data_IF_061381993809
#
_entry.id   IF_061381993809
#
_cell.length_a   1.000
_cell.length_b   1.000
_cell.length_c   1.000
_cell.angle_alpha   90.00
_cell.angle_beta   90.00
_cell.angle_gamma   90.00
#
_symmetry.space_group_name_H-M   'P 1'
#
loop_
_entity.id
_entity.type
_entity.pdbx_description
1 polymer ?
#
# COMPACT_ATOMS: atom_id res chain seq x y z
N UNK A 1 -32.27 1.70 -13.55
CA UNK A 1 -31.77 1.34 -13.22
C UNK A 1 -30.20 1.51 -12.87
N UNK A 2 -29.63 1.47 -11.82
CA UNK A 2 -27.95 2.00 -11.38
C UNK A 2 -27.19 0.85 -11.31
N UNK A 3 -25.68 0.34 -11.75
CA UNK A 3 -25.37 -0.92 -11.59
C UNK A 3 -24.54 -0.53 -10.24
N UNK A 4 -25.00 -1.57 -9.35
CA UNK A 4 -23.71 -1.84 -8.25
C UNK A 4 -22.65 -2.12 -8.29
N UNK A 5 -21.76 -0.96 -7.43
CA UNK A 5 -20.02 -1.40 -7.85
C UNK A 5 -19.79 -1.06 -5.96
N UNK A 6 -19.33 -2.61 -5.70
CA UNK A 6 -17.98 -1.94 -4.50
C UNK A 6 -16.75 -1.59 -4.91
N UNK A 7 -16.02 -1.09 -4.43
CA UNK A 7 -14.49 -0.85 -4.31
C UNK A 7 -13.98 -1.12 -2.70
N UNK A 8 -13.01 -2.00 -2.83
CA UNK A 8 -12.22 -2.06 -1.58
C UNK A 8 -11.30 -1.20 -1.65
N UNK A 9 -10.98 -0.51 -0.17
CA UNK A 9 -10.03 0.40 0.06
C UNK A 9 -8.85 -0.31 0.94
N UNK A 10 -7.63 0.19 0.55
CA UNK A 10 -6.56 -0.55 0.80
C UNK A 10 -5.80 0.19 2.77
N UNK A 11 -6.70 0.98 2.59
CA UNK A 11 -6.70 1.38 4.11
C UNK A 11 -7.80 2.35 4.89
N UNK A 12 -7.79 2.63 6.13
CA UNK A 12 -8.60 3.72 6.86
C UNK A 12 -8.69 4.90 5.43
N UNK A 13 -10.12 5.17 5.14
CA UNK A 13 -10.56 6.42 4.20
C UNK A 13 -8.72 7.70 4.44
N UNK A 14 -8.51 7.84 3.75
CA UNK A 14 -7.02 8.61 4.03
C UNK A 14 -7.29 10.04 2.37
N UNK A 15 -6.21 10.80 2.69
CA UNK A 15 -5.93 11.52 1.03
C UNK A 15 -6.05 10.84 0.11
N UNK A 16 -5.13 9.47 -0.34
CA UNK A 16 -5.08 8.33 -1.46
C UNK A 16 -6.56 8.49 -1.93
N UNK A 17 -7.45 8.42 -0.88
CA UNK A 17 -9.10 7.60 -1.46
C UNK A 17 -9.82 9.26 -1.71
N UNK A 18 -9.77 9.78 -1.82
CA UNK A 18 -10.38 11.50 -2.15
C UNK A 18 -10.85 11.64 -3.06
N UNK A 19 -10.48 11.07 -4.30
CA UNK A 19 -10.83 11.09 -5.27
C UNK A 19 -12.36 10.76 -5.63
N UNK A 20 -12.74 8.85 -5.28
CA UNK A 20 -13.67 8.18 -4.84
C UNK A 20 -14.45 9.09 -3.90
N UNK A 21 -14.36 9.58 -3.14
CA UNK A 21 -15.30 10.20 -1.89
C UNK A 21 -15.80 11.44 -2.75
N UNK A 22 -15.18 12.48 -3.56
CA UNK A 22 -14.94 13.59 -4.25
C UNK A 22 -16.30 13.49 -5.36
N UNK A 23 -16.03 12.47 -5.68
CA UNK A 23 -16.80 11.49 -7.08
C UNK A 23 -18.22 11.17 -6.68
N UNK A 24 -17.99 10.46 -5.24
CA UNK A 24 -19.26 10.13 -5.05
C UNK A 24 -20.45 10.91 -4.21
N UNK A 25 -20.03 12.36 -3.84
CA UNK A 25 -20.51 13.22 -3.32
C UNK A 25 -21.28 14.04 -3.79
N UNK A 26 -19.97 14.43 -5.49
CA UNK A 26 -20.58 15.21 -6.15
C UNK A 26 -21.39 14.81 -7.25
N UNK A 27 -22.00 13.22 -7.10
CA UNK A 27 -22.80 12.71 -7.78
C UNK A 27 -22.52 12.36 -9.27
N UNK A 28 -20.85 11.82 -9.56
CA UNK A 28 -20.47 11.74 -10.57
C UNK A 28 -20.84 10.34 -11.11
N UNK A 29 -20.55 9.47 -9.88
CA UNK A 29 -21.51 8.14 -10.26
C UNK A 29 -22.88 7.70 -10.40
N UNK A 30 -23.71 8.79 -9.79
CA UNK A 30 -25.23 8.42 -9.75
C UNK A 30 -25.30 8.66 -11.53
N UNK A 31 -24.66 10.05 -11.80
CA UNK A 31 -24.50 10.69 -13.55
C UNK A 31 -24.09 9.78 -14.35
N UNK A 32 -23.43 9.25 -14.02
CA UNK A 32 -22.76 8.00 -14.95
C UNK A 32 -23.56 6.68 -14.78
N UNK A 33 -24.85 6.52 -13.95
CA UNK A 33 -25.93 5.12 -13.93
C UNK A 33 -24.72 3.89 -12.70
N UNK A 34 -24.02 4.51 -11.75
CA UNK A 34 -23.56 3.73 -11.11
C UNK A 34 -23.71 3.58 -9.42
N UNK A 35 -23.68 2.52 -8.56
CA UNK A 35 -24.20 3.04 -7.46
C UNK A 35 -23.18 2.52 -6.55
N UNK A 36 -21.85 3.41 -6.29
CA UNK A 36 -20.49 2.99 -5.67
C UNK A 36 -20.73 2.73 -4.34
N UNK A 37 -20.23 1.86 -3.44
CA UNK A 37 -20.09 1.45 -1.88
C UNK A 37 -18.39 1.47 -1.98
N UNK A 38 -17.78 2.23 -1.02
CA UNK A 38 -16.34 2.26 -0.63
C UNK A 38 -16.49 1.33 0.67
N UNK A 39 -15.76 0.12 0.32
CA UNK A 39 -15.25 -0.92 1.63
C UNK A 39 -14.03 -0.28 2.15
N UNK A 40 -14.09 -0.04 3.47
CA UNK A 40 -12.73 0.36 3.93
C UNK A 40 -12.60 -0.93 5.33
N UNK A 41 -11.25 -1.12 5.46
CA UNK A 41 -11.03 -2.32 6.36
C UNK A 41 -11.07 -2.05 7.63
N UNK A 42 -11.57 -0.92 8.20
CA UNK A 42 -11.85 -1.00 9.32
C UNK A 42 -13.24 -1.85 10.02
N UNK A 43 -13.94 -2.03 9.09
CA UNK A 43 -15.04 -2.57 9.35
C UNK A 43 -14.71 -4.52 9.68
N UNK A 44 -13.66 -5.01 9.23
CA UNK A 44 -13.65 -5.97 9.56
C UNK A 44 -12.21 -6.13 10.34
N UNK A 45 -11.61 -4.99 10.44
CA UNK A 45 -10.57 -4.79 11.15
C UNK A 45 -9.04 -5.59 10.28
N UNK A 46 -9.60 -5.55 9.03
CA UNK A 46 -8.82 -5.99 8.07
C UNK A 46 -8.54 -7.69 8.05
N UNK A 47 -9.55 -8.24 8.45
CA UNK A 47 -9.47 -9.67 8.35
C UNK A 47 -9.72 -10.06 7.33
N UNK A 48 -10.10 -9.06 5.77
CA UNK A 48 -10.13 -9.19 4.12
C UNK A 48 -9.51 -8.43 3.79
N UNK A 49 -8.44 -8.84 2.90
CA UNK A 49 -7.53 -7.69 1.84
C UNK A 49 -8.21 -7.23 1.11
N UNK A 50 -8.37 -5.96 0.62
CA UNK A 50 -8.76 -5.49 -1.11
C UNK A 50 -8.90 -6.45 -1.84
N UNK A 51 -7.93 -6.96 -2.17
CA UNK A 51 -7.83 -7.76 -3.58
C UNK A 51 -8.32 -9.15 -3.10
N UNK A 52 -8.06 -10.02 -1.94
CA UNK A 52 -9.07 -11.19 -1.71
C UNK A 52 -10.83 -10.85 -1.81
N UNK A 53 -11.07 -9.44 -1.62
CA UNK A 53 -12.35 -9.11 -1.72
C UNK A 53 -12.99 -8.65 -3.03
N UNK A 54 -11.88 -8.70 -4.21
CA UNK A 54 -12.49 -8.93 -5.92
C UNK A 54 -12.13 -10.55 -6.04
N UNK A 55 -11.28 -11.29 -5.65
CA UNK A 55 -11.04 -12.29 -6.02
C UNK A 55 -12.03 -13.79 -5.61
N UNK A 56 -13.11 -13.01 -4.23
CA UNK A 56 -13.78 -13.45 -3.81
C UNK A 56 -15.42 -13.25 -4.83
N UNK A 57 -15.62 -12.34 -5.30
CA UNK A 57 -16.18 -11.12 -5.81
C UNK A 57 -17.05 -10.33 -5.02
N UNK A 58 -16.48 -10.41 -4.13
CA UNK A 58 -17.43 -9.00 -3.11
C UNK A 58 -17.51 -7.72 -3.35
N UNK A 59 -15.92 -7.72 -4.31
CA UNK A 59 -15.95 -6.44 -4.34
C UNK A 59 -15.06 -6.39 -6.10
N UNK A 60 -15.79 -5.30 -7.04
CA UNK A 60 -15.44 -5.33 -8.00
C UNK A 60 -14.06 -4.58 -8.48
N UNK A 61 -13.72 -3.72 -7.78
CA UNK A 61 -12.34 -3.18 -8.02
C UNK A 61 -12.14 -2.92 -6.75
N UNK A 62 -10.29 -3.01 -6.46
CA UNK A 62 -9.59 -2.87 -5.27
C UNK A 62 -8.26 -1.92 -5.33
N UNK A 63 -7.88 -1.14 -4.27
CA UNK A 63 -7.06 -0.22 -4.10
C UNK A 63 -5.97 -1.07 -3.47
N UNK A 64 -5.07 -1.37 -4.34
CA UNK A 64 -3.65 -2.19 -3.89
C UNK A 64 -2.37 -1.76 -4.07
N UNK A 65 -1.31 -2.28 -3.65
CA UNK A 65 0.31 -1.86 -3.87
C UNK A 65 0.60 -2.86 -5.17
N UNK A 66 1.26 -2.26 -6.04
CA UNK A 66 1.68 -3.26 -7.28
C UNK A 66 2.13 -4.55 -7.49
N UNK A 67 2.60 -5.09 -5.77
CA UNK A 67 3.23 -6.04 -5.64
C UNK A 67 1.91 -7.42 -4.93
N UNK A 68 0.80 -6.84 -4.84
CA UNK A 68 -0.02 -7.59 -4.69
C UNK A 68 -0.83 -7.91 -6.51
N UNK A 69 -0.79 -7.34 -7.09
CA UNK A 69 -0.92 -7.58 -8.48
C UNK A 69 0.03 -8.77 -8.94
N UNK A 70 1.04 -8.86 -8.57
CA UNK A 70 2.54 -9.47 -8.78
C UNK A 70 2.04 -10.97 -7.97
N UNK A 71 1.57 -10.84 -6.72
CA UNK A 71 1.73 -11.91 -5.62
C UNK A 71 0.41 -12.77 -6.44
N UNK A 72 -0.62 -12.02 -6.06
CA UNK A 72 -1.94 -12.86 -7.52
C UNK A 72 -1.40 -13.80 -8.41
N UNK A 73 -0.37 -12.97 -9.31
CA UNK A 73 -0.40 -13.87 -10.63
C UNK A 73 1.13 -15.01 -10.29
N UNK A 74 1.20 -14.91 -9.14
CA UNK A 74 2.87 -15.34 -9.21
C UNK A 74 2.26 -17.03 -8.14
N UNK A 75 0.86 -17.34 -7.69
CA UNK A 75 0.75 -18.43 -7.12
C UNK A 75 1.08 -19.83 -8.45
N UNK A 76 0.51 -21.02 -7.57
CA UNK A 76 1.34 -22.02 -8.09
C UNK A 76 0.06 -22.24 -9.06
N UNK A 77 0.60 -22.93 -10.09
CA UNK A 77 -0.64 -23.09 -11.01
C UNK A 77 -1.88 -23.85 -10.48
N UNK A 78 -1.77 -24.65 -9.55
CA UNK A 78 -2.63 -25.86 -8.59
C UNK A 78 -3.82 -24.65 -8.15
N UNK A 79 -3.42 -23.61 -7.47
CA UNK A 79 -4.36 -22.34 -7.29
C UNK A 79 -5.00 -21.39 -8.31
N UNK A 80 -6.64 -22.19 -8.26
CA UNK A 80 -7.81 -21.14 -8.79
C UNK A 80 -7.05 -19.59 -9.22
N UNK A 81 -6.88 -19.71 -10.38
CA UNK A 81 -6.68 -18.12 -10.61
C UNK A 81 -8.07 -17.18 -10.98
N UNK A 82 -8.41 -16.18 -10.13
CA UNK A 82 -9.08 -15.05 -10.37
C UNK A 82 -7.78 -14.36 -11.50
N UNK A 83 -7.75 -13.93 -12.54
CA UNK A 83 -6.59 -13.00 -13.06
C UNK A 83 -7.00 -11.71 -12.48
N UNK A 84 -6.21 -11.15 -11.00
CA UNK A 84 -6.52 -9.88 -11.04
C UNK A 84 -5.55 -9.23 -11.83
N UNK A 85 -6.10 -7.59 -12.43
CA UNK A 85 -5.24 -6.74 -13.18
C UNK A 85 -5.12 -5.38 -12.61
N UNK A 86 -4.19 -4.95 -12.79
CA UNK A 86 -4.41 -3.56 -12.56
C UNK A 86 -4.72 -2.82 -13.69
N UNK A 87 -5.96 -1.71 -13.40
CA UNK A 87 -6.75 -1.37 -14.35
C UNK A 87 -6.13 0.34 -14.57
N UNK A 88 -5.48 1.03 -13.22
CA UNK A 88 -5.38 2.72 -13.16
C UNK A 88 -4.12 2.09 -12.36
N UNK A 89 -3.66 3.33 -12.42
CA UNK A 89 -2.19 3.46 -11.34
C UNK A 89 -2.96 4.77 -11.03
N UNK A 90 -3.00 5.10 -8.92
CA UNK A 90 -3.63 6.26 -8.84
C UNK A 90 -2.04 7.21 -8.61
N UNK A 91 -1.06 6.77 -7.71
CA UNK A 91 -0.04 7.48 -7.84
C UNK A 91 1.41 6.98 -8.24
N UNK A 92 1.80 7.82 -9.22
CA UNK A 92 2.86 7.57 -10.34
C UNK A 92 4.25 7.32 -9.83
N UNK A 93 4.47 7.79 -8.46
CA UNK A 93 5.51 7.98 -7.62
C UNK A 93 4.97 7.60 -6.39
N UNK A 94 6.23 6.63 -5.72
CA UNK A 94 6.45 5.78 -4.36
C UNK A 94 6.47 7.01 -3.19
N UNK A 95 5.38 7.18 -2.58
CA UNK A 95 5.48 8.34 -0.98
C UNK A 95 5.41 7.76 0.25
N UNK A 96 5.98 5.85 0.16
CA UNK A 96 6.36 5.63 1.01
C UNK A 96 7.99 5.62 1.48
N UNK A 97 7.92 5.11 2.67
CA UNK A 97 9.62 4.86 3.48
C UNK A 97 9.41 4.13 4.82
N UNK A 98 10.27 3.47 4.82
CA UNK A 98 10.88 3.05 6.67
C UNK A 98 11.03 4.28 6.95
N UNK A 99 10.35 4.24 8.38
CA UNK A 99 10.69 5.41 9.49
C UNK A 99 10.68 4.81 10.68
N UNK A 100 12.20 5.72 11.58
CA UNK A 100 12.71 5.61 13.03
C UNK A 100 12.11 7.15 13.58
N UNK A 101 11.69 7.18 14.91
CA UNK A 101 12.19 8.21 15.64
C UNK A 101 13.56 9.30 15.40
N UNK A 102 13.73 10.48 14.89
CA UNK A 102 15.00 11.05 15.13
C UNK A 102 15.86 10.85 16.51
N UNK A 103 14.95 10.79 17.86
CA UNK A 103 15.30 10.43 19.03
C UNK A 103 15.39 9.19 19.22
N UNK A 104 15.85 8.02 18.46
CA UNK A 104 16.53 6.88 18.60
C UNK A 104 17.50 6.44 18.15
N UNK A 105 18.56 7.56 17.63
CA UNK A 105 19.33 7.70 17.02
C UNK A 105 19.73 6.49 15.65
N UNK A 106 18.57 5.86 15.24
CA UNK A 106 18.87 5.13 14.25
C UNK A 106 18.59 5.85 12.95
N UNK A 107 19.90 6.54 12.50
CA UNK A 107 19.74 7.31 11.18
C UNK A 107 20.20 6.68 10.39
N UNK A 108 20.21 5.62 9.92
CA UNK A 108 20.42 5.10 8.61
C UNK A 108 19.71 3.29 8.98
N UNK A 109 19.68 2.86 7.42
CA UNK A 109 18.96 1.58 7.41
C UNK A 109 19.42 0.38 8.20
N UNK A 110 21.17 0.48 8.20
CA UNK A 110 21.74 -0.55 8.70
C UNK A 110 21.92 -0.42 9.88
N UNK A 111 21.71 0.52 10.77
CA UNK A 111 21.27 0.54 11.91
C UNK A 111 19.90 0.24 12.79
N UNK A 112 19.23 -0.72 11.44
CA UNK A 112 18.17 -1.51 12.04
C UNK A 112 18.29 -2.73 12.34
N UNK A 113 19.60 -3.67 11.91
CA UNK A 113 19.83 -4.40 12.44
C UNK A 113 20.27 -4.98 14.30
N UNK A 114 19.16 -6.16 14.21
CA UNK A 114 18.81 -6.39 15.85
C UNK A 114 17.61 -5.47 16.23
N UNK A 115 16.69 -4.77 15.65
CA UNK A 115 16.12 -3.82 15.72
C UNK A 115 14.38 -4.53 15.55
N UNK A 116 13.78 -4.13 16.65
CA UNK A 116 12.19 -4.70 15.91
C UNK A 116 11.29 -3.23 15.07
N UNK A 117 10.81 -4.14 13.73
CA UNK A 117 9.83 -3.37 12.70
C UNK A 117 8.71 -3.91 12.75
N UNK A 118 7.74 -3.37 13.30
CA UNK A 118 6.06 -3.62 13.08
C UNK A 118 5.78 -3.25 11.47
N UNK A 119 5.18 -4.74 11.62
CA UNK A 119 4.55 -5.06 10.22
C UNK A 119 3.51 -5.08 9.72
N UNK A 120 3.31 -4.78 8.43
CA UNK A 120 1.86 -5.62 8.24
C UNK A 120 2.13 -6.75 7.49
N UNK A 121 2.81 -7.09 7.64
CA UNK A 121 3.12 -8.88 7.07
C UNK A 121 2.48 -9.30 5.86
N UNK A 122 2.97 -8.32 4.82
CA UNK A 122 2.45 -7.80 3.24
C UNK A 122 3.87 -9.15 3.14
N UNK A 123 3.31 -9.83 1.80
CA UNK A 123 4.33 -10.78 0.99
C UNK A 123 5.80 -10.38 0.97
N UNK A 124 6.24 -9.44 0.62
CA UNK A 124 7.42 -9.14 0.04
C UNK A 124 8.02 -8.15 1.30
N UNK A 125 6.67 -7.27 2.00
CA UNK A 125 7.21 -6.26 2.64
C UNK A 125 9.13 -6.29 3.98
N UNK A 126 9.00 -7.45 4.54
CA UNK A 126 9.94 -8.04 5.45
C UNK A 126 11.84 -7.93 4.49
N UNK A 127 11.21 -8.92 3.63
CA UNK A 127 12.23 -8.83 2.55
C UNK A 127 12.78 -7.77 1.60
N UNK A 128 11.48 -6.63 1.42
CA UNK A 128 11.98 -5.36 1.30
C UNK A 128 12.98 -4.62 2.49
N UNK A 129 12.58 -4.68 3.47
CA UNK A 129 13.23 -4.05 4.66
C UNK A 129 14.38 -4.87 4.50
N UNK A 130 14.73 -6.14 4.58
CA UNK A 130 15.83 -6.66 5.12
C UNK A 130 16.93 -6.11 3.58
N UNK A 131 16.17 -5.99 2.48
CA UNK A 131 16.82 -5.56 1.32
C UNK A 131 17.53 -4.34 1.39
N UNK A 132 16.61 -3.17 2.01
CA UNK A 132 17.32 -1.95 2.03
C UNK A 132 18.49 -1.72 3.05
N UNK A 133 18.05 -2.66 4.36
CA UNK A 133 19.47 -2.62 5.27
C UNK A 133 20.47 -3.26 4.96
N UNK A 134 20.77 -4.15 3.52
CA UNK A 134 21.73 -4.95 3.12
C UNK A 134 22.04 -3.64 2.17
N UNK A 135 21.27 -3.22 1.05
CA UNK A 135 22.22 -2.24 0.29
C UNK A 135 22.61 -0.93 1.17
N UNK A 136 22.40 -0.74 2.76
CA UNK A 136 23.08 0.71 3.10
C UNK A 136 24.26 -0.11 3.96
N UNK A 137 24.68 -1.60 3.57
CA UNK A 137 25.70 -2.26 4.36
C UNK A 137 25.72 -3.03 5.86
N UNK A 138 24.43 -3.09 6.23
CA UNK A 138 23.77 -4.06 7.46
C UNK A 138 23.47 -5.16 6.68
N UNK A 139 23.59 -6.36 8.28
CA UNK A 139 23.20 -7.83 7.52
C UNK A 139 21.75 -8.17 6.56
N UNK A 140 20.99 -7.08 7.35
CA UNK A 140 19.52 -7.58 7.12
C UNK A 140 18.66 -8.56 8.32
N UNK A 141 19.26 -8.52 9.48
CA UNK A 141 18.41 -9.51 10.33
C UNK A 141 17.98 -8.41 11.64
N UNK A 142 17.08 -8.67 11.56
CA UNK A 142 16.28 -8.18 12.33
C UNK A 142 14.56 -8.45 12.87
N UNK A 143 14.44 -8.27 13.91
CA UNK A 143 13.08 -8.74 15.04
C UNK A 143 11.66 -8.07 13.88
N UNK A 144 10.90 -9.05 13.10
CA UNK A 144 9.51 -8.72 12.64
C UNK A 144 8.00 -8.77 13.54
N UNK A 145 7.88 -7.72 14.02
CA UNK A 145 6.76 -7.92 14.86
C UNK A 145 5.47 -8.08 14.23
N UNK A 146 4.26 -9.04 14.32
CA UNK A 146 2.79 -9.21 13.83
C UNK A 146 2.45 -8.11 14.69
N UNK A 147 2.26 -6.70 15.10
CA UNK A 147 1.40 -5.77 16.03
C UNK A 147 0.22 -5.77 15.61
N UNK A 148 -0.94 -5.08 15.73
CA UNK A 148 -2.14 -4.68 15.40
C UNK A 148 -2.61 -3.88 14.35
N UNK A 149 -2.84 -4.60 13.02
CA UNK A 149 -2.36 -3.88 11.67
C UNK A 149 -2.93 -2.00 11.78
N UNK A 150 -4.16 -1.70 12.29
CA UNK A 150 -4.44 -0.88 12.42
C UNK A 150 -4.29 0.63 12.96
N UNK A 151 -2.99 0.31 13.98
CA UNK A 151 -2.17 0.88 14.76
C UNK A 151 0.01 1.01 14.63
N UNK A 152 -0.47 0.61 13.32
CA UNK A 152 1.13 0.42 13.56
C UNK A 152 2.26 1.20 13.39
N UNK A 153 1.44 2.41 13.08
CA UNK A 153 2.64 3.85 13.67
C UNK A 153 2.57 3.96 14.82
N UNK A 154 1.47 4.01 15.22
CA UNK A 154 0.96 4.44 16.87
C UNK A 154 2.04 3.35 17.86
N UNK A 155 2.80 2.28 17.65
CA UNK A 155 3.57 1.54 17.69
C UNK A 155 4.51 1.96 18.03
N UNK A 156 5.52 2.53 16.51
CA UNK A 156 6.88 3.69 16.94
C UNK A 156 6.69 4.64 18.58
N UNK A 157 5.77 5.44 17.89
CA UNK A 157 5.29 6.46 18.51
C UNK A 157 6.09 5.99 20.41
N UNK A 158 5.08 4.89 20.89
CA UNK A 158 5.09 3.72 22.10
C UNK A 158 6.09 3.40 22.30
N UNK A 159 7.43 3.53 21.27
CA UNK A 159 8.51 2.58 21.64
C UNK A 159 8.08 0.87 22.15
N UNK A 160 7.40 0.63 20.98
CA UNK A 160 6.91 -0.87 21.16
C UNK A 160 7.67 -1.25 19.81
N UNK A 161 7.58 -0.46 18.86
CA UNK A 161 9.11 -1.23 17.93
C UNK A 161 9.91 0.18 17.36
N UNK A 162 10.71 -0.38 16.94
CA UNK A 162 12.09 1.25 16.64
C UNK A 162 11.14 1.80 15.34
N UNK A 163 11.65 0.58 14.41
CA UNK A 163 10.42 1.29 12.79
C UNK A 163 9.39 0.80 12.18
N UNK A 164 8.45 1.25 11.25
CA UNK A 164 7.64 0.26 10.28
C UNK A 164 7.63 1.18 9.07
N UNK A 165 7.07 0.72 8.24
CA UNK A 165 6.52 1.19 7.38
C UNK A 165 5.55 2.40 7.23
N UNK A 166 5.78 3.64 6.17
CA UNK A 166 4.82 4.45 6.50
C UNK A 166 4.60 5.08 4.78
N UNK A 167 3.63 5.84 4.70
CA UNK A 167 3.42 6.50 3.88
C UNK A 167 3.47 8.55 4.02
N UNK A 168 4.65 8.93 3.75
CA UNK A 168 4.77 10.28 3.94
C UNK A 168 3.29 11.49 3.88
N UNK A 169 2.72 10.98 2.51
CA UNK A 169 1.49 11.85 2.48
C UNK A 169 0.34 11.63 3.79
N UNK A 170 0.56 10.71 4.64
CA UNK A 170 -0.38 10.55 5.55
C UNK A 170 0.67 10.31 6.83
N UNK A 171 1.07 9.05 7.67
CA UNK A 171 1.77 9.01 8.68
C UNK A 171 2.62 10.32 8.90
N UNK A 172 3.15 10.68 7.53
CA UNK A 172 4.56 11.82 7.44
C UNK A 172 3.74 13.16 7.72
N UNK A 173 2.32 13.77 7.64
CA UNK A 173 2.10 14.68 7.63
C UNK A 173 1.51 14.53 9.00
N UNK A 174 1.53 13.55 9.83
CA UNK A 174 0.63 13.72 10.60
C UNK A 174 2.08 13.86 11.85
N UNK A 175 2.97 13.07 11.61
CA UNK A 175 4.64 13.31 12.46
C UNK A 175 4.51 14.70 12.40
N UNK A 176 4.37 15.35 11.44
CA UNK A 176 4.67 16.96 10.84
C UNK A 176 3.94 17.72 11.49
N UNK A 177 2.52 17.72 11.88
CA UNK A 177 1.89 18.01 12.39
C UNK A 177 2.07 18.29 13.97
N UNK A 178 2.04 17.02 14.63
CA UNK A 178 2.52 16.85 15.93
C UNK A 178 3.62 17.27 16.45
N UNK A 179 4.28 17.44 15.54
CA UNK A 179 5.99 18.28 15.70
C UNK A 179 6.93 16.89 16.25
N UNK A 180 6.34 15.45 15.72
CA UNK A 180 7.24 14.65 15.81
C UNK A 180 8.48 14.54 14.81
N UNK A 181 9.76 14.31 15.06
CA UNK A 181 10.75 14.44 13.96
C UNK A 181 11.14 13.07 13.67
N UNK A 182 11.16 12.09 11.85
CA UNK A 182 11.27 11.36 11.56
C UNK A 182 13.11 11.22 10.91
N UNK A 183 13.14 9.92 11.16
CA UNK A 183 14.22 9.42 10.15
C UNK A 183 13.78 9.24 9.12
N UNK A 184 13.73 9.17 7.87
CA UNK A 184 12.75 8.82 7.03
C UNK A 184 13.78 8.05 5.49
N UNK A 185 13.45 6.85 4.98
CA UNK A 185 14.35 5.72 4.61
C UNK A 185 13.66 5.71 3.92
N UNK A 186 13.47 6.34 2.11
CA UNK A 186 12.94 6.04 0.65
C UNK A 186 13.33 4.41 0.51
N UNK A 187 12.24 4.12 -0.34
CA UNK A 187 13.03 2.65 -0.54
C UNK A 187 13.80 2.99 -2.26
N UNK A 188 13.47 4.02 -3.04
CA UNK A 188 14.25 4.39 -4.37
C UNK A 188 15.66 4.51 -4.06
N UNK A 189 15.77 5.55 -2.62
CA UNK A 189 17.60 5.71 -2.15
C UNK A 189 18.40 4.08 -1.87
N UNK A 190 17.99 3.20 -2.12
CA UNK A 190 18.27 2.11 -1.85
C UNK A 190 18.17 1.11 -2.84
N UNK A 191 17.66 1.88 -3.97
CA UNK A 191 17.87 0.86 -5.31
C UNK A 191 16.47 -0.08 -5.30
N UNK A 192 15.59 0.50 -4.48
CA UNK A 192 14.20 -0.90 -4.85
C UNK A 192 13.52 0.19 -5.45
N UNK A 193 13.19 -0.39 -6.57
CA UNK A 193 11.96 0.69 -7.55
C UNK A 193 10.73 0.06 -7.50
N UNK A 194 10.25 0.23 -5.99
CA UNK A 194 9.03 0.18 -5.27
C UNK A 194 8.15 1.56 -6.37
N UNK A 195 6.42 0.92 -6.18
CA UNK A 195 5.83 1.89 -6.26
C UNK A 195 4.57 2.21 -7.63
N UNK A 196 3.36 2.17 -7.03
CA UNK A 196 2.58 2.92 -7.54
C UNK A 196 1.01 3.09 -6.71
N UNK A 197 0.32 4.33 -6.50
CA UNK A 197 -0.20 4.39 -5.97
C UNK A 197 -1.10 6.08 -6.81
N UNK A 198 -2.16 6.80 -5.86
CA UNK A 198 -3.12 7.20 -6.50
C UNK A 198 -3.55 8.78 -5.95
N UNK A 199 -4.04 9.68 -6.60
CA UNK A 199 -4.04 11.13 -5.81
C UNK A 199 -5.11 11.87 -6.94
N UNK A 200 -5.94 13.34 -6.70
CA UNK A 200 -6.72 14.10 -7.02
C UNK A 200 -6.42 15.32 -6.75
N UNK A 201 -6.96 16.70 -7.86
CA UNK A 201 -6.60 18.20 -7.64
C UNK A 201 -7.51 18.71 -6.73
N UNK A 202 -7.45 19.91 -6.31
CA UNK A 202 -8.18 20.65 -5.43
C UNK A 202 -8.12 20.47 -4.24
N UNK A 203 -7.25 20.43 -3.49
CA UNK A 203 -6.76 20.00 -2.02
C UNK A 203 -7.91 20.26 -1.09
N UNK A 204 -7.95 20.95 -0.76
CA UNK A 204 -8.79 21.99 0.26
C UNK A 204 -10.60 21.52 0.40
N UNK A 205 -11.37 22.08 -0.80
CA UNK A 205 -12.67 21.65 -0.93
C UNK A 205 -12.63 19.93 -0.98
N UNK A 206 -11.78 19.47 -1.40
CA UNK A 206 -11.70 17.96 -1.90
C UNK A 206 -11.78 17.76 -0.07
N UNK A 207 -10.82 17.99 0.70
CA UNK A 207 -10.74 17.72 2.11
C UNK A 207 -12.09 17.86 3.00
N UNK A 208 -12.84 18.89 2.54
CA UNK A 208 -14.09 19.14 3.69
C UNK A 208 -15.02 18.25 2.78
N UNK A 209 -15.26 17.70 1.61
CA UNK A 209 -15.81 17.37 0.94
C UNK A 209 -16.02 15.82 1.48
N UNK A 210 -14.88 15.27 1.66
CA UNK A 210 -14.31 13.74 1.92
C UNK A 210 -14.62 13.96 3.79
N UNK A 211 -14.38 14.45 4.36
CA UNK A 211 -14.57 14.46 5.68
C UNK A 211 -16.08 14.34 5.93
N UNK A 212 -16.91 15.39 5.19
CA UNK A 212 -18.56 14.88 5.46
C UNK A 212 -18.59 13.48 4.55
N UNK A 213 -18.40 12.93 3.75
CA UNK A 213 -18.85 11.75 2.95
C UNK A 213 -18.26 10.11 3.97
N UNK A 214 -17.47 10.82 4.18
CA UNK A 214 -16.70 9.55 5.04
C UNK A 214 -17.34 9.63 6.25
N UNK A 215 -18.12 10.42 6.67
CA UNK A 215 -18.47 10.79 8.52
C UNK A 215 -20.27 9.57 7.96
N UNK A 216 -20.68 10.13 7.02
CA UNK A 216 -21.74 9.77 5.85
C UNK A 216 -21.84 8.02 6.17
N UNK A 217 -20.56 7.36 5.18
CA UNK A 217 -20.36 6.46 5.17
C UNK A 217 -20.22 5.07 5.79
N UNK A 218 -19.39 6.08 6.77
CA UNK A 218 -18.81 4.87 7.55
C UNK A 218 -18.77 5.83 9.08
N UNK A 219 -20.13 5.59 9.54
CA UNK A 219 -20.37 6.38 11.00
C UNK A 219 -19.39 5.73 12.42
N UNK A 220 -19.08 4.21 12.04
CA UNK A 220 -18.54 3.66 12.93
C UNK A 220 -17.44 3.92 13.53
N UNK A 221 -16.42 4.78 12.71
CA UNK A 221 -15.29 4.66 12.62
C UNK A 221 -15.27 5.57 14.28
N UNK A 222 -14.05 5.22 14.36
CA UNK A 222 -14.13 5.14 16.25
C UNK A 222 -13.37 6.80 16.45
N UNK A 223 -12.63 7.49 15.01
CA UNK A 223 -12.24 8.66 15.09
C UNK A 223 -12.55 9.26 13.82
N UNK A 224 -13.21 10.32 13.95
CA UNK A 224 -13.34 11.53 13.01
C UNK A 224 -12.25 11.83 12.20
N UNK A 225 -12.13 11.93 10.63
CA UNK A 225 -10.83 12.37 10.46
C UNK A 225 -10.21 13.59 10.30
N UNK A 226 -9.01 13.98 10.74
CA UNK A 226 -8.43 15.27 11.12
C UNK A 226 -8.21 16.06 9.80
N UNK A 227 -8.96 17.18 9.94
CA UNK A 227 -9.29 17.56 8.27
C UNK A 227 -7.78 18.51 8.30
N UNK A 228 -6.61 18.71 9.34
CA UNK A 228 -5.68 19.27 8.82
C UNK A 228 -4.70 18.61 8.43
N UNK A 229 -4.26 16.81 8.73
CA UNK A 229 -3.51 15.97 8.33
C UNK A 229 -4.54 15.66 7.00
N UNK A 230 -5.34 16.00 6.63
CA UNK A 230 -6.72 15.33 5.90
C UNK A 230 -6.13 15.75 4.12
N UNK A 231 -6.25 17.68 4.71
CA UNK A 231 -5.33 18.57 3.98
C UNK A 231 -4.24 18.60 3.05
N UNK A 232 -3.27 18.36 4.52
CA UNK A 232 -1.59 18.13 4.04
C UNK A 232 -1.61 17.48 3.22
N UNK A 233 -2.04 15.89 3.69
CA UNK A 233 -2.68 14.69 3.01
C UNK A 233 -2.82 14.79 1.04
N UNK A 234 -3.40 15.62 1.24
CA UNK A 234 -4.27 15.71 -0.28
C UNK A 234 -3.30 16.30 -0.92
N UNK A 235 -2.62 17.40 -0.24
CA UNK A 235 -1.10 18.77 -0.94
C UNK A 235 -0.09 17.54 -1.53
N UNK A 236 0.10 16.87 -0.38
CA UNK A 236 1.38 15.67 -1.26
C UNK A 236 1.13 15.06 -2.09
N UNK A 237 0.17 14.38 -1.86
CA UNK A 237 -0.42 13.44 -2.81
C UNK A 237 -0.67 14.15 -4.25
N UNK A 238 -1.98 14.76 -4.23
CA UNK A 238 -2.04 16.11 -5.15
C UNK A 238 -0.54 15.86 -6.82
N UNK A 239 0.54 16.36 -5.95
CA UNK A 239 2.29 16.48 -6.57
C UNK A 239 2.81 15.16 -7.33
N UNK A 240 1.91 13.94 -7.15
CA UNK A 240 2.36 12.38 -7.31
C UNK A 240 1.67 11.69 -8.22
N UNK A 241 0.15 12.36 -9.11
CA UNK A 241 -0.72 11.77 -9.12
C UNK A 241 -0.54 11.83 -11.16
N UNK A 242 -0.08 12.60 -11.88
CA UNK A 242 -0.10 12.40 -13.04
C UNK A 242 1.39 12.10 -13.55
N UNK A 243 1.53 11.36 -14.47
CA UNK A 243 2.56 10.58 -15.76
C UNK A 243 3.82 11.98 -15.96
N UNK A 244 4.71 11.90 -14.73
CA UNK A 244 5.37 13.07 -15.92
C UNK A 244 5.78 13.50 -17.21
N UNK A 245 5.37 12.32 -17.72
CA UNK A 245 5.95 12.96 -19.28
C UNK A 245 4.58 12.90 -20.22
N UNK A 246 3.64 12.28 -20.13
CA UNK A 246 2.24 12.55 -20.50
C UNK A 246 1.23 12.89 -19.97
N UNK A 247 1.67 13.71 -18.89
CA UNK A 247 0.48 14.42 -17.88
C UNK A 247 -0.90 13.82 -17.82
N UNK A 248 -0.73 12.34 -18.10
CA UNK A 248 -1.84 11.16 -18.01
C UNK A 248 -2.22 10.83 -16.57
N UNK A 249 -3.46 10.94 -16.14
CA UNK A 249 -3.35 10.21 -14.90
C UNK A 249 -4.25 8.86 -15.08
N UNK A 250 -3.86 7.84 -14.50
CA UNK A 250 -4.08 5.94 -14.49
C UNK A 250 -3.13 5.75 -15.04
N UNK A 251 -2.28 6.10 -16.00
CA UNK A 251 -1.34 5.36 -17.07
C UNK A 251 -0.12 4.26 -16.80
N UNK A 252 -0.92 3.49 -16.84
CA UNK A 252 0.67 2.41 -16.14
C UNK A 252 2.03 2.52 -17.29
N UNK A 253 3.46 2.01 -17.37
CA UNK A 253 4.13 1.74 -18.06
C UNK A 253 4.65 0.76 -17.87
N UNK A 254 5.21 -0.34 -18.77
CA UNK A 254 5.51 -1.42 -18.48
C UNK A 254 7.00 -1.62 -17.91
N UNK A 255 7.59 -0.46 -18.34
CA UNK A 255 8.84 -0.19 -18.08
C UNK A 255 9.29 -0.11 -16.74
N UNK A 256 8.37 0.20 -16.06
CA UNK A 256 8.37 0.20 -14.62
C UNK A 256 8.20 -1.15 -13.83
N UNK A 257 6.87 -1.72 -14.69
CA UNK A 257 7.08 -3.19 -14.05
C UNK A 257 7.70 -4.48 -14.13
N UNK A 258 8.28 -3.65 -15.00
CA UNK A 258 9.66 -4.60 -15.44
C UNK A 258 10.57 -4.23 -14.74
N UNK A 259 11.13 -3.20 -14.39
CA UNK A 259 12.12 -2.76 -13.29
C UNK A 259 11.81 -3.61 -11.89
N UNK A 260 10.47 -3.66 -11.30
CA UNK A 260 10.35 -3.95 -10.08
C UNK A 260 10.08 -6.04 -10.25
N UNK A 261 9.72 -6.26 -11.37
CA UNK A 261 10.14 -7.62 -11.91
C UNK A 261 11.82 -8.18 -11.41
N UNK A 262 12.48 -7.17 -12.12
CA UNK A 262 13.74 -7.42 -12.45
C UNK A 262 14.03 -7.94 -11.12
N UNK A 263 14.04 -6.86 -10.70
CA UNK A 263 14.54 -6.19 -8.82
C UNK A 263 13.96 -7.26 -7.91
N UNK A 264 13.04 -7.81 -8.20
CA UNK A 264 12.37 -8.84 -7.24
C UNK A 264 12.99 -10.21 -7.50
N UNK A 265 13.39 -10.35 -8.88
CA UNK A 265 14.02 -11.62 -9.36
C UNK A 265 15.25 -12.07 -8.85
N UNK A 266 15.88 -10.80 -9.35
CA UNK A 266 17.38 -10.57 -8.92
C UNK A 266 17.44 -10.43 -7.22
N UNK A 267 16.41 -10.48 -6.56
CA UNK A 267 16.91 -10.53 -5.15
C UNK A 267 16.60 -11.92 -4.81
N UNK A 268 16.15 -12.81 -5.47
CA UNK A 268 15.12 -14.33 -4.80
C UNK A 268 14.21 -13.85 -4.30
N UNK A 269 13.11 -12.90 -4.70
CA UNK A 269 11.51 -12.62 -3.88
C UNK A 269 10.43 -13.01 -5.25
N UNK A 270 10.83 -13.44 -5.82
CA UNK A 270 9.86 -13.98 -7.14
C UNK A 270 9.67 -15.19 -6.69
N UNK A 271 8.77 -15.73 -6.10
CA UNK A 271 8.59 -17.17 -6.01
C UNK A 271 6.72 -17.09 -5.58
N UNK A 272 6.82 -18.92 -5.77
CA UNK A 272 5.50 -19.19 -5.66
C UNK A 272 4.31 -19.08 -4.45
N UNK A 273 5.15 -19.10 -3.25
CA UNK A 273 4.21 -19.16 -2.03
C UNK A 273 4.12 -17.67 -1.72
N UNK A 274 2.29 -17.45 -1.41
CA UNK A 274 1.72 -16.87 -1.28
C UNK A 274 2.22 -16.39 0.40
N UNK A 275 2.60 -16.19 1.28
CA UNK A 275 1.80 -16.14 2.82
C UNK A 275 2.00 -14.98 3.12
N UNK A 276 1.03 -14.31 3.73
CA UNK A 276 0.75 -12.98 4.59
C UNK A 276 0.28 -13.21 6.00
N UNK A 277 0.27 -12.10 6.95
CA UNK A 277 0.08 -12.09 8.18
C UNK A 277 -1.87 -13.15 8.49
N UNK A 278 -2.21 -12.68 7.25
CA UNK A 278 -3.74 -13.01 6.82
C UNK A 278 -3.90 -14.67 7.24
N UNK A 279 -2.78 -15.41 6.87
CA UNK A 279 -2.76 -16.76 6.51
C UNK A 279 -2.96 -18.16 7.41
N UNK A 280 -3.64 -18.82 7.49
CA UNK A 280 -3.65 -19.76 8.45
C UNK A 280 -2.14 -20.69 8.78
N UNK A 281 -2.08 -20.44 9.70
CA UNK A 281 -0.73 -20.87 10.32
C UNK A 281 0.25 -20.39 10.70
N UNK A 282 0.33 -19.13 10.03
CA UNK A 282 1.68 -17.91 10.42
C UNK A 282 1.52 -17.42 11.74
N UNK A 283 2.46 -17.43 12.77
CA UNK A 283 2.58 -16.76 13.96
C UNK A 283 2.35 -15.06 13.52
N UNK A 284 1.21 -14.86 14.35
CA UNK A 284 1.17 -13.21 13.75
C UNK A 284 1.49 -12.54 15.01
N UNK A 285 2.38 -13.35 15.85
CA UNK A 285 3.48 -12.49 17.48
C UNK A 285 4.87 -12.23 16.56
N UNK A 286 5.23 -13.12 15.71
CA UNK A 286 6.89 -13.19 14.60
C UNK A 286 6.57 -13.19 13.72
N UNK A 287 7.06 -12.37 12.71
CA UNK A 287 6.86 -12.54 11.68
C UNK A 287 7.98 -13.09 10.77
N UNK A 288 9.07 -13.50 11.02
CA UNK A 288 10.39 -14.01 11.14
C UNK A 288 10.09 -14.76 9.70
N UNK A 289 9.40 -15.57 10.11
CA UNK A 289 8.78 -17.03 9.00
C UNK A 289 8.67 -16.36 7.23
N UNK A 290 7.49 -15.38 7.41
CA UNK A 290 7.07 -14.67 6.03
C UNK A 290 8.80 -14.45 5.21
N UNK A 291 9.78 -13.95 6.08
CA UNK A 291 11.43 -13.51 5.31
C UNK A 291 11.82 -14.41 5.30
N UNK A 292 11.88 -15.38 6.64
CA UNK A 292 12.78 -16.38 6.58
C UNK A 292 12.62 -17.94 6.06
N UNK A 293 11.54 -18.21 6.14
CA UNK A 293 10.39 -19.74 5.96
C UNK A 293 10.62 -19.82 4.78
N UNK A 294 9.24 -21.05 3.67
CA UNK A 294 9.41 -21.46 3.21
C UNK A 294 8.73 -20.38 2.24
N UNK A 295 10.07 -20.29 0.74
CA UNK A 295 8.69 -18.98 -0.11
C UNK A 295 8.31 -19.63 -1.19
N UNK A 296 8.38 -21.13 -1.08
CA UNK A 296 7.78 -21.72 -2.70
C UNK A 296 9.19 -22.22 -3.64
N UNK A 297 8.79 -22.55 -4.56
CA UNK A 297 9.57 -22.46 -6.23
C UNK A 297 9.37 -21.23 -6.30
N UNK A 298 10.55 -21.00 -7.03
CA UNK A 298 11.41 -19.66 -8.14
C UNK A 298 10.47 -19.88 -8.59
N UNK A 299 9.91 -18.25 -9.28
CA UNK A 299 8.78 -17.97 -10.60
C UNK A 299 9.90 -17.86 -11.31
N UNK A 300 10.28 -17.59 -12.57
CA UNK A 300 10.99 -18.27 -13.81
C UNK A 300 10.35 -16.23 -13.67
N UNK A 301 11.76 -15.52 -14.29
CA UNK A 301 11.25 -13.88 -14.38
C UNK A 301 10.94 -13.98 -15.82
N UNK A 302 11.11 -14.62 -17.09
CA UNK A 302 10.58 -14.91 -18.28
C UNK A 302 9.10 -15.37 -18.46
N UNK A 303 8.72 -15.81 -17.14
CA UNK A 303 7.12 -16.43 -17.44
C UNK A 303 5.99 -15.00 -16.88
N UNK A 304 6.51 -13.95 -16.43
CA UNK A 304 6.15 -12.73 -15.83
C UNK A 304 5.82 -11.77 -17.10
N UNK A 305 5.03 -11.85 -17.88
CA UNK A 305 5.06 -10.75 -18.88
C UNK A 305 4.34 -8.97 -18.27
N UNK A 306 5.03 -7.97 -17.94
CA UNK A 306 4.31 -6.54 -17.30
C UNK A 306 3.02 -6.66 -18.41
N UNK A 307 2.65 -6.70 -18.99
CA UNK A 307 1.61 -6.86 -20.14
C UNK A 307 0.21 -7.54 -19.74
N UNK A 308 0.63 -8.77 -19.22
CA UNK A 308 -0.31 -9.47 -18.57
C UNK A 308 -0.96 -8.95 -17.58
N UNK A 309 -0.16 -7.81 -16.11
CA UNK A 309 -0.28 -7.47 -14.97
C UNK A 309 -1.17 -6.58 -15.03
N UNK A 310 -1.24 -5.43 -16.11
CA UNK A 310 -1.90 -4.65 -16.01
C UNK A 310 -2.81 -4.46 -17.49
N UNK A 311 -3.72 -3.26 -17.58
CA UNK A 311 -4.41 -2.81 -18.37
C UNK A 311 -4.60 -1.59 -18.99
N UNK A 312 -4.37 -0.70 -20.04
CA UNK A 312 -4.56 0.73 -19.82
C UNK A 312 -6.04 1.04 -20.56
N UNK A 313 -6.90 0.02 -21.03
CA UNK A 313 -7.66 0.24 -22.24
C UNK A 313 -9.06 0.56 -21.44
N UNK A 314 -9.11 0.63 -19.82
CA UNK A 314 -10.11 1.19 -19.22
C UNK A 314 -9.90 2.81 -19.39
N UNK A 315 -9.05 3.23 -19.76
CA UNK A 315 -8.54 4.97 -18.96
C UNK A 315 -9.24 5.82 -20.62
N UNK A 316 -9.10 7.13 -20.24
CA UNK A 316 -10.35 7.90 -21.05
C UNK A 316 -9.08 8.42 -22.25
#
# INVERSE_FOLDING_TARGET
MSTAVKIALDWKPNGNHVGFYVAKAKGMYSAAGLDVSLISPHSDNYTATPASRVESGEALLAITPSETVISFNTRPPSTPKPAIKAVATLLQRDDSAIVTLKSSGIDRPSKLDGKRYASYGARYEGRIVQQMIKADGGTGEYQELGLPMLGLWETVLKGEAESTWVFMGWEGVEAKLKGVELNVFKLGDYGIPYGYRFAVANPEEAAEIMAKAVAEEHPDLSEPLDLEVLKGSIQVVAGLCLNEATKKWGHMDSDRWNKFLDWLSTNGLLTTKVQTRGDAGVDTTSLDGLRSGDVGDVVPRESLQADNLFSNEFLP
#
